data_IF_674333147510
#
_entry.id   IF_674333147510
#
_cell.length_a   1.000
_cell.length_b   1.000
_cell.length_c   1.000
_cell.angle_alpha   90.00
_cell.angle_beta   90.00
_cell.angle_gamma   90.00
#
_symmetry.space_group_name_H-M   'P 1'
#
loop_
_entity.id
_entity.type
_entity.pdbx_description
1 polymer ?
#
# COMPACT_ATOMS: atom_id res chain seq x y z
N UNK A 1 15.85 -6.50 12.65
CA UNK A 1 15.49 -7.22 11.50
C UNK A 1 14.43 -5.93 10.75
N UNK A 2 14.27 -5.66 10.10
CA UNK A 2 12.90 -4.62 9.33
C UNK A 2 11.85 -5.46 9.01
N UNK A 3 10.65 -5.29 9.43
CA UNK A 3 9.22 -5.87 8.99
C UNK A 3 8.58 -4.60 7.99
N UNK A 4 8.13 -5.38 6.98
CA UNK A 4 7.49 -4.96 5.93
C UNK A 4 5.80 -4.96 6.04
N UNK A 5 5.37 -3.80 5.27
CA UNK A 5 4.00 -4.59 4.79
C UNK A 5 4.29 -3.97 3.10
N UNK A 6 3.09 -4.96 2.54
CA UNK A 6 2.92 -4.81 1.33
C UNK A 6 1.58 -3.89 1.09
N UNK A 7 1.59 -3.02 0.09
CA UNK A 7 0.37 -2.30 -0.63
C UNK A 7 0.11 -2.87 -1.96
N UNK A 8 -1.50 -2.61 -2.15
CA UNK A 8 -1.82 -3.19 -3.47
C UNK A 8 -2.22 -1.46 -4.27
N UNK A 9 -1.16 -1.44 -5.27
CA UNK A 9 -1.58 -0.56 -6.22
C UNK A 9 -2.64 -0.59 -7.00
N UNK A 10 -2.66 -2.04 -7.53
CA UNK A 10 -3.81 -2.39 -8.07
C UNK A 10 -5.58 -2.37 -7.92
N UNK A 11 -5.35 -2.70 -6.57
CA UNK A 11 -6.30 -2.63 -5.60
C UNK A 11 -6.89 -1.58 -5.08
N UNK A 12 -5.98 -0.75 -4.69
CA UNK A 12 -6.32 0.63 -4.54
C UNK A 12 -6.73 1.66 -5.74
N UNK A 13 -7.94 2.25 -5.45
CA UNK A 13 -8.47 2.65 -6.20
C UNK A 13 -8.62 4.45 -5.97
N UNK A 14 -9.15 5.39 -7.25
CA UNK A 14 -8.89 6.56 -6.74
C UNK A 14 -10.57 6.96 -6.17
N UNK A 15 -11.16 6.21 -5.52
CA UNK A 15 -12.26 6.07 -4.96
C UNK A 15 -12.43 5.92 -3.44
N UNK A 16 -11.22 4.78 -2.86
CA UNK A 16 -11.03 4.78 -2.25
C UNK A 16 -10.42 5.38 -1.21
N UNK A 17 -11.02 5.45 0.19
CA UNK A 17 -10.38 6.45 1.30
C UNK A 17 -9.26 6.21 1.83
N UNK A 18 -9.34 4.63 1.61
CA UNK A 18 -8.29 4.21 2.60
C UNK A 18 -7.18 3.54 1.43
N UNK A 19 -6.15 3.15 1.75
CA UNK A 19 -5.05 2.29 0.86
C UNK A 19 -5.17 0.81 1.21
N UNK A 20 -5.43 0.13 0.15
CA UNK A 20 -5.19 -1.42 0.06
C UNK A 20 -3.76 -2.39 0.44
N UNK A 21 -3.90 -3.41 1.67
CA UNK A 21 -3.36 -3.76 2.33
C UNK A 21 -3.41 -5.11 1.60
N UNK A 22 -1.71 -6.06 2.23
CA UNK A 22 -2.24 -7.68 1.77
C UNK A 22 -2.27 -7.84 3.08
N UNK A 23 -3.03 -9.06 3.78
CA UNK A 23 -3.51 -10.05 4.46
C UNK A 23 -2.18 -10.46 4.63
N UNK A 24 -1.97 -11.14 5.87
CA UNK A 24 -0.90 -12.38 6.51
C UNK A 24 -1.42 -13.22 5.59
N UNK A 25 -0.02 -13.93 5.42
CA UNK A 25 0.35 -15.23 4.25
C UNK A 25 -0.30 -15.09 2.99
N UNK A 26 -0.30 -13.67 2.22
CA UNK A 26 -0.76 -13.50 0.90
C UNK A 26 -2.09 -13.46 0.25
N UNK A 27 -2.82 -13.68 1.65
CA UNK A 27 -4.34 -14.57 1.89
C UNK A 27 -5.57 -12.99 1.55
N UNK A 28 -5.39 -12.11 0.62
CA UNK A 28 -5.78 -11.26 0.52
C UNK A 28 -5.57 -10.22 0.51
N UNK A 29 -6.83 -9.32 0.80
CA UNK A 29 -6.46 -7.54 0.98
C UNK A 29 -7.81 -7.09 2.10
N UNK A 30 -7.00 -6.15 2.89
CA UNK A 30 -7.46 -5.55 3.96
C UNK A 30 -7.73 -3.57 3.87
N UNK A 31 -7.82 -2.91 4.23
CA UNK A 31 -8.01 -1.65 4.24
C UNK A 31 -7.44 -1.19 6.28
N UNK A 32 -7.88 -1.62 6.86
CA UNK A 32 -7.27 -1.64 8.12
C UNK A 32 -6.07 -1.96 8.38
N UNK A 33 -5.05 -1.43 9.36
CA UNK A 33 -4.13 -1.94 9.96
C UNK A 33 -4.01 -3.22 10.54
N UNK A 34 -4.77 -3.41 11.77
CA UNK A 34 -5.09 -4.57 12.24
C UNK A 34 -5.11 -6.03 11.79
N UNK A 35 -5.39 -5.65 10.56
CA UNK A 35 -5.62 -6.90 9.55
C UNK A 35 -4.74 -7.04 8.15
N UNK A 36 -3.58 -6.13 8.34
CA UNK A 36 -2.80 -6.14 7.17
C UNK A 36 -1.93 -7.65 7.84
N UNK A 37 -0.94 -8.07 6.84
CA UNK A 37 0.14 -8.93 7.16
C UNK A 37 1.17 -7.96 7.54
N UNK A 38 2.34 -8.78 8.28
CA UNK A 38 3.42 -8.55 8.43
C UNK A 38 4.47 -9.02 7.85
N UNK A 39 5.59 -8.98 6.95
CA UNK A 39 6.22 -9.67 6.37
C UNK A 39 7.67 -9.15 6.81
N UNK A 40 8.41 -10.55 6.89
CA UNK A 40 9.95 -10.33 7.12
C UNK A 40 10.67 -9.78 6.05
N UNK A 41 11.88 -8.88 6.20
CA UNK A 41 13.04 -8.52 5.45
C UNK A 41 13.41 -10.09 4.18
N UNK A 42 13.81 -11.35 5.14
CA UNK A 42 14.08 -11.76 4.00
C UNK A 42 13.19 -12.58 3.23
N UNK A 43 12.01 -12.53 3.39
CA UNK A 43 10.86 -13.02 2.78
C UNK A 43 10.07 -11.81 1.48
N UNK A 44 10.35 -11.04 1.69
CA UNK A 44 10.37 -9.61 1.15
C UNK A 44 11.54 -9.85 -0.32
N UNK A 45 12.88 -9.83 0.31
CA UNK A 45 14.30 -9.60 -0.72
C UNK A 45 14.01 -11.10 -1.12
N UNK A 46 13.92 -11.88 -0.84
CA UNK A 46 13.61 -13.28 -1.48
C UNK A 46 12.73 -13.88 -2.64
N UNK A 47 11.17 -12.66 -2.95
CA UNK A 47 10.70 -12.70 -3.75
C UNK A 47 10.48 -11.01 -3.96
N UNK A 48 11.38 -9.83 -4.22
CA UNK A 48 11.32 -8.65 -4.50
C UNK A 48 10.02 -8.49 -5.60
N UNK A 49 10.02 -9.08 -7.04
CA UNK A 49 9.24 -9.09 -8.11
C UNK A 49 7.84 -9.22 -7.64
N UNK A 50 7.14 -10.40 -6.60
CA UNK A 50 6.06 -10.35 -6.12
C UNK A 50 5.67 -9.23 -5.01
N UNK A 51 6.64 -9.10 -4.24
CA UNK A 51 5.64 -7.94 -3.20
C UNK A 51 6.27 -6.61 -3.53
N UNK A 52 7.43 -6.62 -4.24
CA UNK A 52 7.73 -4.91 -5.33
C UNK A 52 7.59 -4.70 -6.09
N UNK A 53 6.86 -5.25 -7.04
CA UNK A 53 6.73 -5.00 -8.63
C UNK A 53 6.73 -3.73 -8.97
N UNK A 54 6.19 -2.53 -8.38
CA UNK A 54 5.88 -1.37 -8.48
C UNK A 54 4.68 -0.95 -9.02
N UNK A 55 4.44 -1.66 -10.05
CA UNK A 55 2.97 -1.55 -10.89
C UNK A 55 1.54 -1.80 -9.99
N UNK A 56 1.62 -3.33 -9.66
CA UNK A 56 0.88 -4.40 -8.53
C UNK A 56 1.20 -3.69 -7.23
N UNK A 57 2.19 -3.58 -7.01
CA UNK A 57 2.56 -4.02 -5.19
C UNK A 57 3.82 -3.35 -5.03
N UNK A 58 3.94 -2.64 -3.83
CA UNK A 58 5.26 -2.39 -3.31
C UNK A 58 5.54 -2.59 -1.71
N UNK A 59 6.20 -2.67 -1.53
CA UNK A 59 6.45 -3.10 0.21
C UNK A 59 7.22 -2.16 1.04
N UNK A 60 6.82 -1.57 2.17
CA UNK A 60 7.27 0.03 2.69
C UNK A 60 8.04 -0.57 4.49
N UNK A 61 8.49 -0.41 4.68
CA UNK A 61 8.93 -0.51 6.42
C UNK A 61 7.48 -0.38 6.90
N UNK A 62 7.38 -1.02 7.75
CA UNK A 62 6.61 -1.36 9.19
C UNK A 62 6.62 0.01 10.15
N UNK A 63 8.34 0.48 10.29
CA UNK A 63 8.14 1.56 11.05
C UNK A 63 7.96 2.83 10.88
N UNK A 64 6.79 3.05 9.28
CA UNK A 64 6.94 4.27 9.12
C UNK A 64 5.03 4.15 9.00
N UNK A 65 4.68 3.14 9.09
CA UNK A 65 3.07 3.22 9.34
C UNK A 65 2.30 4.03 10.33
N UNK A 66 3.18 4.23 11.52
CA UNK A 66 2.21 4.77 12.58
C UNK A 66 2.46 6.08 12.38
N UNK A 67 3.13 6.60 11.23
CA UNK A 67 3.34 8.41 11.48
C UNK A 67 2.54 8.55 10.39
N UNK A 68 1.84 7.56 9.53
CA UNK A 68 1.05 7.71 8.53
C UNK A 68 -0.45 7.23 8.46
N UNK A 69 -0.38 6.25 9.25
CA UNK A 69 -1.30 5.98 9.99
C UNK A 69 -2.97 7.06 10.45
N UNK A 70 -3.88 6.90 9.76
CA UNK A 70 -5.21 7.81 10.35
C UNK A 70 -6.34 7.18 10.54
N UNK A 71 -6.96 7.37 11.31
CA UNK A 71 -8.42 7.39 11.42
C UNK A 71 -9.46 7.13 10.71
N UNK A 72 -10.09 6.70 9.49
CA UNK A 72 -10.80 6.95 8.30
C UNK A 72 -11.63 6.13 8.53
N UNK A 73 -13.05 7.33 8.30
CA UNK A 73 -14.68 6.29 8.05
C UNK A 73 -14.42 5.70 6.28
N UNK A 74 -14.78 4.63 6.45
CA UNK A 74 -14.80 3.87 5.29
C UNK A 74 -16.52 4.10 4.78
N UNK A 75 -16.74 3.73 3.54
CA UNK A 75 -18.34 3.99 2.89
C UNK A 75 -19.31 3.36 3.56
N UNK A 76 -19.47 2.51 4.46
CA UNK A 76 -19.84 1.82 5.71
C UNK A 76 -19.89 2.22 6.85
N UNK A 77 -19.81 3.19 6.67
CA UNK A 77 -19.48 4.04 8.70
C UNK A 77 -18.69 2.92 8.95
N UNK A 78 -17.64 2.30 8.82
CA UNK A 78 -16.86 1.68 9.79
C UNK A 78 -15.54 2.76 9.39
N UNK A 79 -15.45 3.00 11.16
CA UNK A 79 -14.13 3.43 11.37
C UNK A 79 -12.67 2.21 11.52
N UNK A 80 -11.41 2.84 11.48
CA UNK A 80 -10.72 1.87 11.55
C UNK A 80 -9.17 2.54 10.76
N UNK A 81 -8.34 2.21 11.87
CA UNK A 81 -7.14 2.59 12.03
C UNK A 81 -6.14 2.27 10.40
N UNK A 82 -6.10 3.02 9.52
CA UNK A 82 -5.51 2.47 8.29
C UNK A 82 -4.46 4.23 7.78
N UNK A 83 -4.16 3.49 6.02
CA UNK A 83 -3.51 4.46 5.42
C UNK A 83 -4.38 5.53 4.63
N UNK A 84 -4.40 6.86 5.04
CA UNK A 84 -5.27 7.59 3.76
C UNK A 84 -4.67 7.42 2.67
N UNK A 85 -5.75 7.38 1.64
CA UNK A 85 -5.61 7.17 -0.03
C UNK A 85 -5.61 8.77 -0.03
N UNK A 86 -4.53 9.08 -0.16
CA UNK A 86 -3.73 11.06 -0.40
C UNK A 86 -2.34 10.69 -0.66
N UNK A 87 -2.07 11.84 -1.46
CA UNK A 87 -0.96 12.26 -2.36
C UNK A 87 0.25 12.52 -1.37
N UNK A 88 -0.02 12.92 -0.07
CA UNK A 88 0.82 13.38 0.96
C UNK A 88 1.14 11.30 1.49
N UNK A 89 0.22 10.61 2.19
CA UNK A 89 0.92 9.72 2.35
C UNK A 89 1.34 8.61 1.30
N UNK A 90 1.05 8.62 -0.25
CA UNK A 90 1.93 8.09 -1.12
C UNK A 90 3.23 8.71 -1.84
N UNK A 91 3.59 9.75 -1.50
CA UNK A 91 5.27 10.66 -1.14
C UNK A 91 5.31 10.06 -0.44
N UNK A 92 5.48 9.78 0.69
CA UNK A 92 6.27 9.27 2.03
C UNK A 92 6.19 7.92 1.57
N UNK A 93 5.16 6.95 1.28
CA UNK A 93 5.59 5.47 0.82
C UNK A 93 5.98 5.04 -0.21
N UNK A 94 6.30 6.09 -1.08
CA UNK A 94 7.39 5.62 -2.55
C UNK A 94 8.65 6.53 -2.13
N UNK A 95 9.10 7.20 -1.27
CA UNK A 95 9.96 7.50 -1.09
C UNK A 95 10.91 6.57 0.06
N UNK A 96 10.12 5.61 0.33
CA UNK A 96 10.56 4.44 1.59
C UNK A 96 10.06 2.84 1.14
N UNK A 97 9.98 2.63 -0.17
CA UNK A 97 10.64 1.48 -0.91
C UNK A 97 11.45 0.76 -0.19
N UNK A 98 10.93 -0.34 -0.28
CA UNK A 98 12.69 -1.25 0.49
C UNK A 98 13.55 -1.41 -0.48
N UNK A 99 13.13 -1.31 -2.26
CA UNK A 99 14.33 -1.51 -3.25
C UNK A 99 13.76 -0.77 -4.68
N UNK A 100 14.07 -0.78 -5.44
CA UNK A 100 13.77 -0.08 -6.60
C UNK A 100 13.28 -1.10 -7.45
N UNK A 101 11.54 -0.52 -7.53
CA UNK A 101 11.01 -1.41 -8.11
C UNK A 101 11.14 -1.71 -9.62
N UNK A 102 10.96 -3.31 -10.12
CA UNK A 102 11.20 -3.29 -11.14
C UNK A 102 9.98 -2.79 -12.52
N UNK A 103 9.12 -1.66 -12.03
CA UNK A 103 8.22 -1.30 -12.89
C UNK A 103 7.94 0.29 -12.06
N UNK A 104 7.52 1.15 -12.85
CA UNK A 104 7.00 2.56 -12.23
C UNK A 104 5.70 2.72 -11.25
N UNK A 105 5.88 2.96 -10.31
CA UNK A 105 5.02 3.18 -9.31
C UNK A 105 3.59 4.05 -9.90
N UNK A 106 2.20 3.70 -10.28
CA UNK A 106 1.75 4.67 -10.64
C UNK A 106 0.67 4.83 -9.33
N UNK A 107 -0.03 4.88 -8.05
CA UNK A 107 -0.85 5.23 -7.57
C UNK A 107 -2.07 6.02 -7.79
N UNK A 108 -3.19 5.25 -7.85
CA UNK A 108 -4.60 6.08 -7.76
C UNK A 108 -5.38 6.71 -6.46
N UNK A 109 -5.47 8.07 -6.57
CA UNK A 109 -5.78 8.44 -5.14
C UNK A 109 -6.72 9.75 -5.51
N UNK A 110 -7.52 10.01 -4.70
CA UNK A 110 -8.60 11.35 -5.56
C UNK A 110 -7.74 12.49 -5.47
N UNK A 111 -7.73 13.20 -6.51
CA UNK A 111 -7.43 14.04 -6.98
C UNK A 111 -6.27 14.03 -7.83
N UNK A 112 -5.66 12.35 -8.20
CA UNK A 112 -5.04 12.15 -9.35
C UNK A 112 -5.11 12.13 -10.83
N UNK A 113 -4.71 12.55 -11.62
CA UNK A 113 -4.86 12.70 -12.96
C UNK A 113 -5.17 10.75 -13.42
N UNK A 114 -6.63 10.96 -14.40
CA UNK A 114 -6.80 9.85 -14.65
C UNK A 114 -5.62 9.39 -15.89
N UNK A 115 -5.56 7.94 -15.14
CA UNK A 115 -5.09 7.53 -16.39
C UNK A 115 -5.53 7.19 -17.62
N UNK A 116 -5.33 7.69 -18.93
CA UNK A 116 -6.31 7.05 -20.29
C UNK A 116 -5.95 5.96 -20.36
N UNK A 117 -6.94 5.21 -19.91
CA UNK A 117 -7.04 3.70 -20.79
C UNK A 117 -6.81 4.28 -22.35
N UNK A 118 -6.10 3.87 -22.87
CA UNK A 118 -5.69 3.34 -24.41
C UNK A 118 -6.81 2.55 -24.80
N UNK A 119 -7.55 3.51 -25.19
CA UNK A 119 -8.55 2.71 -26.15
C UNK A 119 -8.55 1.82 -26.84
#
# INVERSE_FOLDING_TARGET
MTDYIVISLKHTKRRHKAITLWRPDDRGYCWTLERAGVYPEERILEHLGYYNSGCTNIAVPLSLIPFLADDVEYDTKEFGMCLPNNAATWKKLLASVVRPTQYPSHPEHPGSRRAKEAA
#
